data_IF_468721390218
#
_entry.id   IF_468721390218
#
_cell.length_a   1.000
_cell.length_b   1.000
_cell.length_c   1.000
_cell.angle_alpha   90.00
_cell.angle_beta   90.00
_cell.angle_gamma   90.00
#
_symmetry.space_group_name_H-M   'P 1'
#
loop_
_entity.id
_entity.type
_entity.pdbx_description
1 polymer ?
#
# COMPACT_ATOMS: atom_id res chain seq x y z
N UNK A 1 18.12 -2.03 -16.23
CA UNK A 1 17.23 -1.91 -15.06
C UNK A 1 18.09 -1.42 -13.85
N UNK A 2 19.24 -1.96 -14.45
CA UNK A 2 20.68 -1.21 -12.87
C UNK A 2 21.11 0.23 -12.89
N UNK A 3 20.00 0.75 -13.98
CA UNK A 3 20.06 2.42 -13.40
C UNK A 3 19.52 3.04 -12.74
N UNK A 4 17.96 2.54 -12.17
CA UNK A 4 17.68 2.38 -11.15
C UNK A 4 18.20 2.80 -9.36
N UNK A 5 19.21 1.17 -9.85
CA UNK A 5 19.68 1.01 -8.29
C UNK A 5 20.80 1.61 -8.30
N UNK A 6 21.48 2.35 -9.31
CA UNK A 6 22.20 3.50 -9.29
C UNK A 6 21.99 4.61 -8.48
N UNK A 7 20.81 5.19 -8.84
CA UNK A 7 19.90 6.11 -9.19
C UNK A 7 19.73 6.32 -7.33
N UNK A 8 18.84 5.41 -6.94
CA UNK A 8 18.72 5.11 -5.80
C UNK A 8 19.30 5.33 -4.33
N UNK A 9 20.67 4.72 -4.66
CA UNK A 9 22.12 5.11 -4.42
C UNK A 9 22.86 6.44 -3.95
N UNK A 10 22.73 7.39 -5.47
CA UNK A 10 22.95 8.46 -5.26
C UNK A 10 22.52 9.47 -4.56
N UNK A 11 23.14 10.03 -3.61
CA UNK A 11 22.81 11.16 -2.71
C UNK A 11 22.03 12.40 -3.37
N UNK A 12 22.08 12.44 -5.16
CA UNK A 12 21.16 13.37 -5.41
C UNK A 12 19.46 13.02 -5.42
N UNK A 13 19.58 11.84 -6.05
CA UNK A 13 18.16 11.49 -5.94
C UNK A 13 17.74 10.96 -5.23
N UNK A 14 18.48 9.87 -4.04
CA UNK A 14 18.61 9.16 -2.95
C UNK A 14 16.84 9.18 -2.42
N UNK A 15 16.81 11.07 -2.03
CA UNK A 15 15.17 11.47 -1.25
C UNK A 15 14.62 11.24 -2.38
N UNK A 16 14.55 11.22 -3.03
CA UNK A 16 13.44 11.43 -4.64
C UNK A 16 12.43 10.18 -4.55
N UNK A 17 13.69 8.89 -4.40
CA UNK A 17 13.49 7.29 -4.11
C UNK A 17 13.03 7.21 -2.97
N UNK A 18 13.72 7.39 -1.46
CA UNK A 18 12.88 6.96 -0.59
C UNK A 18 11.52 7.41 -0.16
N UNK A 19 10.92 9.08 -1.02
CA UNK A 19 9.90 9.69 -0.83
C UNK A 19 8.93 8.32 -1.79
N UNK A 20 9.27 8.12 -3.18
CA UNK A 20 8.29 6.82 -3.59
C UNK A 20 8.17 5.82 -2.94
N UNK A 21 8.78 5.38 -2.02
CA UNK A 21 8.69 4.37 -1.11
C UNK A 21 7.59 4.38 0.28
N UNK A 22 8.13 5.91 0.71
CA UNK A 22 7.03 6.20 1.49
C UNK A 22 5.85 6.57 1.21
N UNK A 23 5.76 6.98 0.25
CA UNK A 23 3.92 6.97 -0.85
C UNK A 23 3.44 5.50 -0.65
N UNK A 24 4.34 4.51 -1.60
CA UNK A 24 3.81 3.60 -2.04
C UNK A 24 2.97 3.22 -0.48
N UNK A 25 4.24 3.18 0.42
CA UNK A 25 3.92 2.28 2.02
C UNK A 25 2.33 2.88 2.36
N UNK A 26 2.31 4.20 2.60
CA UNK A 26 1.10 5.41 2.90
C UNK A 26 -0.17 4.70 2.02
N UNK A 27 0.17 4.37 0.85
CA UNK A 27 -0.69 3.58 0.23
C UNK A 27 -1.35 2.28 0.02
N UNK A 28 -0.63 1.46 0.91
CA UNK A 28 -0.92 -0.11 1.62
C UNK A 28 -0.63 -0.34 0.10
N UNK A 29 0.40 -0.40 -1.10
CA UNK A 29 0.10 -0.94 -1.90
C UNK A 29 1.96 -2.05 -1.80
N UNK A 30 1.59 -3.70 -1.40
CA UNK A 30 2.35 -4.41 -1.23
C UNK A 30 3.46 -4.75 -2.09
N UNK A 31 3.01 -4.39 -3.58
CA UNK A 31 3.76 -4.87 -4.72
C UNK A 31 4.77 -3.54 -5.16
N UNK A 32 3.99 -2.11 -5.24
CA UNK A 32 4.79 -1.14 -5.15
C UNK A 32 6.08 -1.03 -4.39
N UNK A 33 5.91 -1.62 -3.04
CA UNK A 33 6.58 -1.48 -2.22
C UNK A 33 7.80 -2.30 -1.94
N UNK A 34 7.39 -3.83 -2.48
CA UNK A 34 8.23 -4.54 -3.08
C UNK A 34 9.35 -4.42 -3.90
N UNK A 35 8.81 -3.51 -5.40
CA UNK A 35 9.56 -3.10 -6.53
C UNK A 35 10.46 -1.74 -6.13
N UNK A 36 9.95 -0.95 -4.89
CA UNK A 36 10.78 0.13 -4.90
C UNK A 36 11.79 -0.64 -3.62
N UNK A 37 11.79 -1.55 -2.93
CA UNK A 37 12.73 -2.03 -2.20
C UNK A 37 13.85 -2.49 -2.86
N UNK A 38 13.26 -3.34 -3.96
CA UNK A 38 14.27 -3.86 -5.08
C UNK A 38 15.10 -3.00 -5.58
N UNK A 39 15.06 -1.54 -5.70
CA UNK A 39 15.76 -0.80 -6.26
C UNK A 39 17.26 -0.23 -5.14
N UNK A 40 16.60 -1.17 -3.94
CA UNK A 40 18.04 -1.00 -2.87
C UNK A 40 17.78 0.23 -1.50
N UNK A 41 16.56 0.84 -1.71
CA UNK A 41 16.10 1.56 -0.99
C UNK A 41 16.04 1.12 0.58
N UNK A 42 16.68 2.07 1.05
CA UNK A 42 16.16 1.89 2.87
C UNK A 42 15.68 1.73 3.65
N UNK A 43 14.87 0.69 4.19
CA UNK A 43 13.40 0.93 4.45
C UNK A 43 13.33 1.28 5.64
N UNK A 44 14.16 1.58 6.46
CA UNK A 44 13.47 2.90 7.39
C UNK A 44 14.16 4.23 7.47
N UNK A 45 13.88 4.61 5.61
CA UNK A 45 14.10 5.72 5.32
C UNK A 45 13.10 6.40 6.26
N UNK A 46 13.29 7.95 6.94
CA UNK A 46 12.25 8.99 7.41
C UNK A 46 11.97 9.79 6.64
N UNK A 47 10.53 10.18 6.52
CA UNK A 47 10.07 11.37 6.34
C UNK A 47 9.04 12.37 7.49
N UNK A 48 9.52 13.55 6.46
CA UNK A 48 8.78 14.31 7.14
C UNK A 48 9.25 14.79 9.28
N UNK A 49 7.83 14.02 9.97
CA UNK A 49 8.10 14.09 11.28
C UNK A 49 8.74 12.77 11.97
N UNK A 50 9.70 12.69 11.35
CA UNK A 50 10.71 11.23 11.22
C UNK A 50 9.56 9.98 11.19
N UNK A 51 9.19 10.00 10.31
CA UNK A 51 8.00 8.75 10.05
C UNK A 51 8.72 7.73 9.23
N UNK A 52 9.09 6.10 9.59
CA UNK A 52 9.11 5.06 8.75
C UNK A 52 8.05 5.28 7.59
N UNK A 53 8.64 4.29 6.07
CA UNK A 53 7.41 3.88 5.38
C UNK A 53 6.73 2.44 6.69
N UNK A 54 6.93 1.92 7.59
CA UNK A 54 6.15 1.00 8.47
C UNK A 54 5.21 2.18 9.58
N UNK A 55 5.51 3.17 9.43
CA UNK A 55 4.17 4.20 10.55
C UNK A 55 3.87 4.87 9.36
N UNK A 56 4.36 5.22 8.22
CA UNK A 56 3.24 5.49 7.40
C UNK A 56 2.31 4.59 6.68
N UNK A 57 2.13 3.27 6.95
CA UNK A 57 1.71 2.65 6.12
C UNK A 57 0.30 2.49 6.84
N UNK A 58 0.11 2.27 8.74
CA UNK A 58 -0.30 2.46 9.63
C UNK A 58 -1.08 3.32 9.71
N UNK A 59 -0.48 4.56 9.07
CA UNK A 59 -1.28 5.81 9.33
C UNK A 59 -2.17 6.06 8.35
N UNK A 60 -1.59 5.30 6.71
CA UNK A 60 -2.61 5.37 6.06
C UNK A 60 -3.94 5.12 6.22
N UNK A 61 -5.10 5.25 5.08
CA UNK A 61 -6.27 5.07 4.78
C UNK A 61 -6.10 3.37 4.49
N UNK A 62 -5.65 2.75 4.23
CA UNK A 62 -5.80 1.85 3.49
C UNK A 62 -4.50 0.74 4.03
N UNK A 63 -4.31 1.16 5.61
CA UNK A 63 -3.38 0.09 6.23
C UNK A 63 -3.47 -1.31 5.21
N UNK A 64 -2.21 -2.26 5.54
CA UNK A 64 -2.07 -3.50 4.60
C UNK A 64 -1.01 -4.66 5.39
N UNK A 65 -0.88 -5.22 5.85
CA UNK A 65 -0.03 -6.56 6.05
C UNK A 65 1.25 -7.41 5.16
N UNK A 66 0.14 -7.16 4.25
CA UNK A 66 1.20 -7.22 2.85
C UNK A 66 2.09 -6.62 2.46
N UNK A 67 2.01 -5.02 2.86
CA UNK A 67 2.97 -3.95 2.90
C UNK A 67 4.13 -4.48 3.91
N UNK A 68 3.14 -4.28 5.51
CA UNK A 68 4.11 -4.76 6.18
C UNK A 68 5.10 -5.88 6.70
N UNK A 69 4.61 -7.13 5.94
CA UNK A 69 5.77 -8.27 5.69
C UNK A 69 6.34 -8.10 4.82
N UNK A 70 6.42 -6.94 3.61
CA UNK A 70 7.10 -6.69 2.58
C UNK A 70 8.43 -5.94 3.23
N UNK A 71 7.96 -4.53 4.22
CA UNK A 71 8.96 -3.77 4.66
C UNK A 71 9.91 -4.66 5.77
N UNK A 72 9.17 -5.83 6.70
CA UNK A 72 9.55 -6.19 7.64
C UNK A 72 10.86 -7.91 6.90
N UNK A 73 10.22 -7.89 5.58
CA UNK A 73 11.32 -8.92 4.72
C UNK A 73 12.53 -8.22 4.52
N UNK A 74 12.18 -6.88 3.97
CA UNK A 74 13.58 -6.10 3.64
C UNK A 74 14.56 -5.76 4.80
N UNK A 75 14.30 -5.49 6.04
CA UNK A 75 14.84 -5.49 7.03
C UNK A 75 14.78 -4.26 7.29
N UNK A 76 13.35 -3.64 7.37
CA UNK A 76 12.82 -2.12 8.52
C UNK A 76 12.67 -2.77 9.80
N UNK A 77 13.26 -1.91 10.66
CA UNK A 77 13.36 -2.02 12.18
C UNK A 77 11.48 -1.38 12.40
N UNK A 78 10.89 -2.30 12.89
CA UNK A 78 9.64 -2.22 13.54
C UNK A 78 9.64 -1.12 14.54
N UNK A 79 10.75 -1.36 15.68
CA UNK A 79 10.73 -0.50 16.94
C UNK A 79 11.35 1.04 16.54
N UNK A 80 11.45 1.54 15.38
CA UNK A 80 11.98 2.66 14.93
C UNK A 80 10.49 4.22 15.70
N UNK A 81 10.97 4.88 16.25
CA UNK A 81 10.25 5.72 16.50
C UNK A 81 9.90 7.13 15.64
N UNK A 82 8.81 7.67 15.66
CA UNK A 82 8.61 8.98 14.94
C UNK A 82 8.99 10.37 15.70
N UNK A 83 9.16 11.52 15.64
CA UNK A 83 9.12 12.88 16.61
C UNK A 83 8.56 12.53 17.90
N UNK A 84 7.29 11.54 17.56
CA UNK A 84 6.34 11.87 18.56
C UNK A 84 6.63 11.10 19.98
N UNK A 85 7.72 9.76 19.88
CA UNK A 85 8.02 8.91 20.31
C UNK A 85 7.32 7.66 19.73
N UNK A 86 6.51 7.36 19.20
CA UNK A 86 5.49 6.29 18.65
C UNK A 86 5.98 5.06 17.29
N UNK A 87 5.85 3.85 17.30
CA UNK A 87 6.45 3.05 16.68
C UNK A 87 5.23 2.85 16.15
N UNK A 88 5.41 1.81 14.94
CA UNK A 88 4.75 1.73 14.33
C UNK A 88 3.34 0.80 14.76
N UNK A 89 3.48 -0.21 16.11
CA UNK A 89 2.58 -0.55 16.53
C UNK A 89 2.04 -0.02 17.53
N UNK A 90 2.12 1.05 18.04
CA UNK A 90 1.45 2.10 19.15
C UNK A 90 0.60 2.86 17.91
N UNK A 91 0.93 3.02 16.74
CA UNK A 91 -0.17 3.75 16.01
C UNK A 91 -0.95 2.97 15.57
N UNK A 92 -0.58 1.18 15.56
CA UNK A 92 -1.39 -0.04 14.98
C UNK A 92 -2.63 0.26 16.22
N UNK A 93 -2.36 -0.14 17.68
CA UNK A 93 -3.42 -0.52 18.47
C UNK A 93 -4.27 1.04 18.40
N UNK A 94 -3.80 2.29 18.83
CA UNK A 94 -4.60 3.35 18.25
C UNK A 94 -5.70 3.05 17.25
N UNK A 95 -5.22 2.87 16.18
CA UNK A 95 -5.87 2.77 15.43
C UNK A 95 -7.00 1.45 15.30
N UNK A 96 -6.93 0.53 15.93
CA UNK A 96 -7.56 -0.67 15.47
C UNK A 96 -8.88 -0.31 16.78
N UNK A 97 -8.38 0.45 17.89
CA UNK A 97 -9.29 0.67 19.17
C UNK A 97 -10.25 1.48 18.48
N UNK A 98 -10.14 3.13 17.88
CA UNK A 98 -10.52 3.80 17.15
C UNK A 98 -11.97 2.99 16.26
N UNK A 99 -11.54 1.81 15.23
CA UNK A 99 -12.43 1.30 14.52
C UNK A 99 -12.97 0.17 15.32
N UNK A 100 -13.18 -0.31 16.07
CA UNK A 100 -13.47 -1.18 17.08
C UNK A 100 -14.52 -0.31 17.92
N UNK A 101 -14.31 1.01 18.53
CA UNK A 101 -15.04 1.86 19.23
C UNK A 101 -16.22 2.63 18.17
N UNK A 102 -15.83 2.88 16.68
CA UNK A 102 -16.96 3.07 16.18
C UNK A 102 -17.86 2.05 15.48
N UNK A 103 -17.65 1.06 15.72
CA UNK A 103 -18.65 -0.40 15.41
C UNK A 103 -18.63 -0.73 14.05
N UNK A 104 -17.65 -0.66 13.49
CA UNK A 104 -17.82 -1.07 11.62
C UNK A 104 -17.39 -2.38 11.87
N UNK A 105 -18.66 -3.01 11.63
CA UNK A 105 -18.80 -4.09 11.70
C UNK A 105 -18.86 -5.54 9.98
N UNK A 106 -18.98 -4.38 9.64
CA UNK A 106 -19.04 -4.84 7.79
C UNK A 106 -18.63 -4.16 7.25
N UNK A 107 -17.47 -4.57 6.02
CA UNK A 107 -17.02 -3.70 5.04
C UNK A 107 -17.81 -3.12 3.99
N UNK A 108 -17.35 -2.10 4.08
CA UNK A 108 -18.08 -1.54 2.89
C UNK A 108 -17.40 -1.93 1.10
N UNK A 109 -18.32 -2.41 0.47
CA UNK A 109 -17.71 -2.71 -0.70
C UNK A 109 -17.95 -1.50 -1.71
N UNK A 110 -16.89 -1.24 -2.42
CA UNK A 110 -16.76 0.22 -3.13
C UNK A 110 -17.82 0.06 -4.14
N UNK A 111 -18.39 1.27 -4.24
CA UNK A 111 -19.71 1.61 -4.91
C UNK A 111 -19.80 1.41 -6.80
N UNK A 112 -18.26 1.04 -7.23
CA UNK A 112 -17.72 0.37 -8.08
C UNK A 112 -17.53 -1.09 -8.48
N UNK A 113 -18.09 -1.79 -7.14
CA UNK A 113 -18.22 -3.34 -7.35
C UNK A 113 -19.66 -3.79 -7.25
N UNK A 114 -19.80 -4.94 -8.14
CA UNK A 114 -21.05 -5.46 -8.02
C UNK A 114 -21.16 -6.68 -6.82
N UNK A 115 -21.57 -7.76 -6.77
CA UNK A 115 -22.38 -8.42 -5.88
C UNK A 115 -21.20 -9.48 -5.58
N UNK A 116 -20.86 -9.66 -7.25
CA UNK A 116 -19.67 -10.92 -7.16
C UNK A 116 -17.98 -10.24 -7.63
N UNK A 117 -17.68 -8.77 -7.04
CA UNK A 117 -16.58 -8.37 -6.42
C UNK A 117 -15.98 -8.31 -8.21
N UNK A 118 -16.56 -8.16 -9.30
CA UNK A 118 -16.30 -7.35 -10.08
C UNK A 118 -16.58 -5.78 -10.56
N UNK A 119 -16.01 -5.21 -11.03
CA UNK A 119 -16.25 -3.88 -12.11
C UNK A 119 -17.35 -2.94 -12.43
N UNK A 120 -18.09 -2.53 -11.80
CA UNK A 120 -19.30 -2.02 -12.19
C UNK A 120 -19.32 -1.31 -12.84
N UNK A 121 -19.38 -0.74 -14.01
CA UNK A 121 -18.94 0.01 -15.40
C UNK A 121 -20.09 1.06 -15.22
N UNK A 122 -20.03 2.30 -15.67
CA UNK A 122 -20.54 3.30 -15.75
C UNK A 122 -21.12 3.13 -17.71
N UNK A 123 -21.92 3.54 -18.37
CA UNK A 123 -22.57 3.80 -19.85
C UNK A 123 -21.07 4.31 -20.34
N UNK A 124 -20.87 5.34 -19.92
CA UNK A 124 -19.82 6.12 -21.03
C UNK A 124 -18.27 5.06 -20.50
N UNK A 125 -18.28 5.09 -19.74
CA UNK A 125 -17.04 4.34 -19.64
C UNK A 125 -16.98 2.31 -19.65
N UNK A 126 -17.63 2.33 -20.59
CA UNK A 126 -18.46 0.75 -21.10
C UNK A 126 -18.06 0.99 -23.02
N UNK A 127 -18.66 2.38 -22.96
CA UNK A 127 -18.63 2.87 -24.25
C UNK A 127 -16.90 3.10 -24.86
N UNK A 128 -16.36 3.81 -24.07
CA UNK A 128 -14.68 3.86 -23.89
C UNK A 128 -13.75 2.77 -24.47
N UNK A 129 -14.38 1.36 -23.48
CA UNK A 129 -13.45 0.53 -23.29
C UNK A 129 -13.73 -0.24 -25.02
N UNK A 130 -15.54 -0.18 -25.03
CA UNK A 130 -15.45 -0.56 -26.86
C UNK A 130 -14.98 0.06 -27.69
N UNK A 131 -14.79 1.05 -27.55
CA UNK A 131 -14.07 2.37 -28.73
C UNK A 131 -12.74 1.49 -28.44
N UNK A 132 -12.04 1.71 -27.56
CA UNK A 132 -10.67 0.95 -27.36
C UNK A 132 -10.51 -0.15 -28.13
N UNK A 133 -11.35 -0.74 -27.88
CA UNK A 133 -11.03 -2.42 -28.11
C UNK A 133 -11.05 -2.55 -29.90
N UNK A 134 -12.03 -1.66 -30.65
CA UNK A 134 -12.00 -1.28 -32.21
C UNK A 134 -11.15 -0.94 -32.38
N UNK A 135 -10.22 0.20 -31.83
CA UNK A 135 -9.21 0.95 -32.33
C UNK A 135 -8.00 0.20 -32.30
N UNK A 136 -7.58 -0.55 -31.41
CA UNK A 136 -6.79 -0.93 -30.53
C UNK A 136 -6.04 -2.72 -31.31
N UNK A 137 -7.43 -3.46 -31.58
CA UNK A 137 -7.25 -4.53 -32.32
C UNK A 137 -6.93 -5.99 -31.26
N UNK A 138 -5.79 -6.29 -31.41
CA UNK A 138 -5.38 -7.63 -30.80
C UNK A 138 -4.19 -7.05 -29.77
N UNK A 139 -3.97 -5.51 -30.27
CA UNK A 139 -3.03 -5.49 -29.13
C UNK A 139 -3.60 -4.54 -28.01
N UNK A 140 -5.01 -4.72 -27.57
CA UNK A 140 -5.80 -4.05 -26.86
C UNK A 140 -5.94 -5.44 -25.61
N UNK A 141 -5.67 -6.09 -26.30
CA UNK A 141 -5.74 -7.29 -25.03
C UNK A 141 -4.97 -7.08 -23.66
N UNK A 142 -3.56 -6.83 -23.98
CA UNK A 142 -2.63 -6.92 -23.13
C UNK A 142 -2.75 -5.65 -22.04
N UNK A 143 -3.22 -4.84 -22.73
CA UNK A 143 -3.27 -3.27 -22.59
C UNK A 143 -4.60 -3.25 -21.54
N UNK A 144 -6.08 -3.68 -21.94
CA UNK A 144 -7.33 -3.63 -21.33
C UNK A 144 -7.32 -4.96 -19.79
N UNK A 145 -6.69 -5.76 -20.07
CA UNK A 145 -6.44 -6.73 -18.87
C UNK A 145 -5.62 -5.78 -17.62
N UNK A 146 -4.59 -5.07 -18.02
CA UNK A 146 -4.00 -4.48 -17.09
C UNK A 146 -4.96 -3.33 -16.65
N UNK A 147 -5.10 -2.48 -17.47
CA UNK A 147 -6.05 -1.63 -16.94
C UNK A 147 -7.52 -1.97 -16.22
N UNK A 148 -8.05 -3.35 -16.25
CA UNK A 148 -9.44 -4.00 -15.88
C UNK A 148 -8.41 -4.43 -14.25
N UNK A 149 -7.47 -4.67 -14.22
CA UNK A 149 -6.88 -5.67 -12.62
C UNK A 149 -6.27 -4.47 -12.16
N UNK A 150 -5.81 -3.08 -13.07
CA UNK A 150 -5.57 -1.98 -12.19
C UNK A 150 -7.03 -1.27 -11.35
N UNK A 151 -7.71 -1.02 -12.16
CA UNK A 151 -8.76 -0.73 -11.70
C UNK A 151 -9.97 -1.29 -10.87
N UNK A 152 -9.49 -2.80 -10.85
CA UNK A 152 -10.35 -3.70 -9.87
C UNK A 152 -10.12 -3.81 -8.48
N UNK A 153 -8.22 -3.60 -9.11
CA UNK A 153 -7.43 -3.42 -7.46
C UNK A 153 -8.12 -2.63 -6.76
N UNK A 154 -7.76 -0.99 -7.85
CA UNK A 154 -8.05 0.21 -6.49
C UNK A 154 -9.74 0.03 -6.02
N UNK A 155 -10.88 -0.66 -6.82
CA UNK A 155 -11.58 -1.13 -5.92
C UNK A 155 -12.02 -1.93 -4.60
N UNK A 156 -11.06 -2.79 -5.13
CA UNK A 156 -11.09 -3.77 -3.54
C UNK A 156 -10.40 -3.54 -2.40
N UNK A 157 -9.76 -2.06 -2.80
CA UNK A 157 -9.31 -1.29 -1.51
C UNK A 157 -10.10 -1.04 -0.28
N UNK A 158 -9.88 -2.00 0.75
CA UNK A 158 -11.03 -1.57 1.95
C UNK A 158 -10.36 -0.24 2.58
N UNK A 159 -10.96 0.56 2.60
CA UNK A 159 -10.47 1.96 3.50
C UNK A 159 -10.51 1.39 5.24
N UNK A 160 -9.66 1.75 5.94
CA UNK A 160 -9.47 1.16 7.77
C UNK A 160 -10.36 -0.10 8.09
N UNK A 161 -9.80 -1.46 7.26
CA UNK A 161 -10.30 -2.29 7.22
C UNK A 161 -9.83 -2.54 9.29
N UNK A 162 -10.88 -3.60 9.99
CA UNK A 162 -10.62 -3.83 11.72
C UNK A 162 -9.55 -4.63 11.49
N UNK A 163 -9.83 -5.56 10.90
CA UNK A 163 -9.27 -6.93 11.04
C UNK A 163 -8.14 -6.98 9.68
N UNK A 164 -7.58 -6.25 9.32
CA UNK A 164 -6.36 -5.81 8.37
C UNK A 164 -5.87 -5.54 9.57
N UNK A 165 -5.89 -4.24 10.09
CA UNK A 165 -4.97 -3.80 11.22
C UNK A 165 -5.00 -4.86 12.40
N UNK A 166 -5.82 -5.23 12.76
CA UNK A 166 -5.38 -6.62 14.07
C UNK A 166 -4.23 -7.53 13.47
N UNK A 167 -4.63 -7.96 12.17
CA UNK A 167 -3.23 -8.84 11.33
C UNK A 167 -2.06 -8.00 11.44
N UNK A 168 -1.94 -6.88 11.17
CA UNK A 168 -1.03 -5.82 11.79
C UNK A 168 -0.41 -5.27 12.97
N UNK A 169 -1.52 -5.33 13.64
CA UNK A 169 -0.63 -5.84 15.28
C UNK A 169 0.01 -7.21 15.61
N UNK A 170 -0.71 -8.23 15.17
CA UNK A 170 0.03 -9.22 15.72
C UNK A 170 1.48 -9.40 14.78
N UNK A 171 1.62 -8.81 13.79
CA UNK A 171 3.32 -8.95 12.79
C UNK A 171 4.08 -8.76 13.66
N UNK A 172 3.25 -7.16 14.00
CA UNK A 172 4.41 -6.33 14.64
C UNK A 172 4.63 -6.01 16.14
N UNK A 173 4.26 -6.99 16.37
CA UNK A 173 4.52 -7.76 17.83
C UNK A 173 5.12 -8.52 18.04
N UNK A 174 5.19 -9.53 16.89
CA UNK A 174 6.04 -10.79 17.03
C UNK A 174 7.05 -10.22 16.33
N UNK A 175 7.37 -9.38 15.09
CA UNK A 175 8.86 -8.93 15.10
C UNK A 175 9.37 -7.95 15.65
N UNK A 176 8.69 -7.29 17.00
CA UNK A 176 9.50 -6.61 18.31
C UNK A 176 9.79 -7.63 18.69
N UNK A 177 9.33 -8.86 19.71
CA UNK A 177 9.93 -9.98 20.24
C UNK A 177 11.06 -10.49 20.03
N UNK A 178 11.20 -10.80 18.19
CA UNK A 178 12.26 -11.40 17.84
C UNK A 178 13.74 -11.18 17.44
N UNK A 179 13.88 -9.69 18.12
CA UNK A 179 15.21 -9.11 18.41
C UNK A 179 15.33 -8.68 19.57
#
# INVERSE_FOLDING_TARGET
MDDFRDMARDPKHRRNFEKLLYLAAKRGDADLVAERLSWGIDPDCVFGKGRTPLIANVKGYCPSAGTVRALLKAGADPTVTDEAGLTALDYARRKLARLEARGIKRRRKSPSLDENDQLRLGPDEQAELDDMRRELGEDAKEYLRIWWQERLRAARRVFNDPQQVAEIVTILEAAGEAK
#
